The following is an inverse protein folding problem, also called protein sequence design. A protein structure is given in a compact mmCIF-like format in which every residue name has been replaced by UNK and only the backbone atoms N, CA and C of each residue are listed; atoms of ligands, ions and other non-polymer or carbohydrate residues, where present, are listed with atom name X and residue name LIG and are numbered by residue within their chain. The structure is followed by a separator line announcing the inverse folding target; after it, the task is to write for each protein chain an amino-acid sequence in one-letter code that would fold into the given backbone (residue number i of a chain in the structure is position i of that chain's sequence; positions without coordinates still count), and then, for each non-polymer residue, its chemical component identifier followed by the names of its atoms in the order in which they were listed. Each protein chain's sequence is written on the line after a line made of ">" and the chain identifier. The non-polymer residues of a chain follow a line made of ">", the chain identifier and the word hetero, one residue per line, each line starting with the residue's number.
data_IF_385881634095
#
_entry.id   IF_385881634095
#
_cell.length_a   1.000
_cell.length_b   1.000
_cell.length_c   1.000
_cell.angle_alpha   90.00
_cell.angle_beta   90.00
_cell.angle_gamma   90.00
#
_symmetry.space_group_name_H-M   'P 1'
#
loop_
_entity.id
_entity.type
_entity.pdbx_description
1 polymer ?
#
# COMPACT_ATOMS: atom_id res chain seq x y z
N UNK A 1 -15.04 -2.08 39.62
CA UNK A 1 -15.18 -1.36 38.90
C UNK A 1 -13.62 -0.99 38.04
N UNK A 2 -12.69 -1.84 37.22
CA UNK A 2 -11.43 -1.78 37.20
C UNK A 2 -12.03 -0.06 36.21
N UNK A 3 -10.65 0.59 35.93
CA UNK A 3 -10.44 1.73 34.57
C UNK A 3 -9.31 0.63 33.70
N UNK A 4 -10.80 0.63 32.39
CA UNK A 4 -10.07 0.02 31.37
C UNK A 4 -9.62 0.87 30.82
N UNK A 5 -8.33 0.16 30.36
CA UNK A 5 -6.71 0.24 30.33
C UNK A 5 -6.67 2.01 29.03
N UNK A 6 -5.91 2.47 29.22
CA UNK A 6 -4.85 3.06 28.16
C UNK A 6 -4.44 2.33 26.51
N UNK A 7 -4.46 2.57 26.01
CA UNK A 7 -3.44 2.16 24.90
C UNK A 7 -4.16 0.58 23.88
N UNK A 8 -4.59 1.20 23.20
CA UNK A 8 -4.39 0.42 21.95
C UNK A 8 -4.73 1.27 20.73
N UNK A 9 -3.84 1.97 20.56
CA UNK A 9 -2.68 2.56 18.94
C UNK A 9 -2.84 1.17 18.64
N UNK A 10 -4.11 0.39 18.06
CA UNK A 10 -3.54 -0.65 17.48
C UNK A 10 -3.49 -0.49 15.90
N UNK A 11 -2.07 -0.42 16.01
CA UNK A 11 -1.67 -1.37 15.23
C UNK A 11 -1.89 -1.05 13.62
N UNK A 12 -0.79 -0.43 13.15
CA UNK A 12 -0.68 -0.24 11.94
C UNK A 12 -0.17 -1.36 10.90
N UNK A 13 -1.63 -1.76 10.57
CA UNK A 13 -1.63 -3.30 9.78
C UNK A 13 -1.04 -2.36 8.62
N UNK A 14 0.50 -2.33 7.81
CA UNK A 14 0.71 -1.55 6.26
C UNK A 14 -0.50 -2.30 5.56
N UNK A 15 -1.38 -1.43 4.92
CA UNK A 15 -1.91 -1.61 3.57
C UNK A 15 -1.00 -2.40 2.70
N UNK A 16 -1.41 -3.69 1.92
CA UNK A 16 -0.37 -4.59 1.45
C UNK A 16 0.33 -3.48 0.59
N UNK A 17 1.73 -3.14 0.95
CA UNK A 17 2.55 -1.94 0.75
C UNK A 17 3.41 -2.62 -0.72
N UNK A 18 3.64 -3.03 -1.62
CA UNK A 18 4.41 -3.15 -2.35
C UNK A 18 5.55 -1.94 -2.82
N UNK A 19 6.88 -1.95 -2.26
CA UNK A 19 8.15 -1.51 -2.78
C UNK A 19 8.45 -1.85 -4.61
N UNK A 20 8.47 -0.50 -4.97
CA UNK A 20 9.00 -0.75 -6.35
C UNK A 20 10.05 0.27 -6.75
N UNK A 21 10.51 0.07 -7.58
CA UNK A 21 11.77 1.22 -8.03
C UNK A 21 11.21 1.61 -9.55
N UNK A 22 10.39 0.93 -10.14
CA UNK A 22 9.35 1.82 -11.20
C UNK A 22 8.45 2.57 -11.12
N UNK A 23 8.64 3.78 -11.30
CA UNK A 23 7.55 4.72 -12.00
C UNK A 23 6.11 4.03 -12.08
N UNK A 24 6.42 3.15 -12.91
CA UNK A 24 5.07 1.92 -13.94
C UNK A 24 4.93 0.47 -13.43
N UNK A 25 3.92 0.49 -12.86
CA UNK A 25 4.10 -0.62 -11.85
C UNK A 25 2.85 -1.30 -12.78
N UNK A 26 2.92 -3.13 -13.29
CA UNK A 26 2.39 -4.35 -13.25
C UNK A 26 1.34 -4.32 -12.09
N UNK A 27 -0.11 -4.60 -12.36
CA UNK A 27 -0.59 -5.43 -10.75
C UNK A 27 -1.73 -6.18 -11.41
N UNK A 28 -1.19 -7.40 -11.33
CA UNK A 28 -1.51 -8.46 -11.59
C UNK A 28 -2.76 -9.24 -10.95
N UNK A 29 -2.92 -8.88 -9.94
CA UNK A 29 -3.98 -8.68 -8.93
C UNK A 29 -3.31 -9.60 -7.93
N UNK A 30 -4.35 -9.64 -6.77
CA UNK A 30 -4.00 -10.38 -5.41
C UNK A 30 -4.66 -11.86 -4.92
N UNK A 31 -4.23 -12.87 -5.90
CA UNK A 31 -5.05 -14.24 -5.89
C UNK A 31 -6.02 -14.98 -6.48
N UNK A 32 -6.58 -15.53 -5.63
CA UNK A 32 -7.41 -16.14 -7.14
C UNK A 32 -8.87 -16.25 -6.52
N UNK A 33 -9.33 -14.95 -6.17
CA UNK A 33 -10.51 -14.51 -5.67
C UNK A 33 -10.48 -13.16 -5.82
N UNK A 34 -9.61 -12.58 -6.11
CA UNK A 34 -10.14 -10.75 -6.27
C UNK A 34 -9.09 -10.34 -6.74
N UNK A 35 -8.45 -10.95 -8.03
CA UNK A 35 -7.46 -10.19 -8.84
C UNK A 35 -8.12 -9.68 -9.86
N UNK A 36 -8.23 -8.70 -9.88
CA UNK A 36 -8.11 -8.01 -11.89
C UNK A 36 -7.48 -8.32 -13.36
N UNK A 37 -7.84 -8.07 -13.93
CA UNK A 37 -7.05 -8.43 -14.97
C UNK A 37 -5.66 -7.59 -14.72
N UNK A 38 -4.73 -7.43 -15.43
CA UNK A 38 -3.71 -6.80 -15.59
C UNK A 38 -3.89 -5.66 -15.99
N UNK A 39 -3.14 -4.43 -14.98
CA UNK A 39 -3.31 -3.13 -15.20
C UNK A 39 -1.63 -2.10 -15.16
N UNK A 40 -1.90 -1.28 -15.65
CA UNK A 40 -0.36 -0.96 -15.86
C UNK A 40 -0.84 1.00 -14.79
N UNK A 41 -0.01 0.61 -13.62
CA UNK A 41 -0.22 1.82 -12.79
C UNK A 41 0.78 2.93 -12.78
N UNK A 42 0.64 4.09 -13.09
CA UNK A 42 1.95 4.88 -12.92
C UNK A 42 1.66 5.62 -11.30
N UNK A 43 2.89 5.65 -10.77
CA UNK A 43 2.94 6.32 -9.63
C UNK A 43 3.48 7.85 -10.09
N UNK A 44 2.33 8.24 -9.14
CA UNK A 44 2.94 9.89 -9.42
C UNK A 44 4.44 10.16 -8.30
N UNK A 45 5.38 11.40 -9.26
CA UNK A 45 6.54 11.80 -8.15
C UNK A 45 6.41 12.45 -7.48
N UNK A 46 5.38 13.16 -7.38
CA UNK A 46 4.96 14.22 -6.10
C UNK A 46 4.90 13.43 -5.01
N UNK A 47 3.86 12.36 -5.01
CA UNK A 47 3.15 11.37 -3.94
C UNK A 47 3.97 10.43 -3.80
N UNK A 48 4.50 9.52 -4.62
CA UNK A 48 5.48 8.83 -4.59
C UNK A 48 4.75 7.57 -4.26
N UNK A 49 3.66 7.46 -4.70
CA UNK A 49 2.51 6.06 -4.33
C UNK A 49 1.80 5.89 -5.50
N UNK A 50 1.20 5.01 -5.90
CA UNK A 50 -0.41 4.56 -6.45
C UNK A 50 -1.24 3.33 -5.80
N UNK A 51 -2.39 3.19 -5.88
CA UNK A 51 -3.14 2.37 -5.19
C UNK A 51 -3.73 1.82 -6.38
N UNK A 52 -4.10 0.72 -6.35
CA UNK A 52 -4.54 -0.41 -6.95
C UNK A 52 -6.65 -0.39 -6.78
N UNK A 53 -7.33 0.51 -7.68
CA UNK A 53 -8.70 0.14 -6.90
C UNK A 53 -9.50 -1.27 -7.05
N UNK A 54 -8.80 -1.98 -7.33
CA UNK A 54 -9.54 -3.18 -7.57
C UNK A 54 -9.14 -4.31 -5.95
N UNK A 55 -7.59 -4.28 -5.62
CA UNK A 55 -7.30 -4.92 -4.91
C UNK A 55 -6.44 -4.70 -4.00
N UNK A 56 -6.63 -3.40 -3.44
CA UNK A 56 -6.49 -2.14 -2.87
C UNK A 56 -4.74 -2.46 -2.40
N UNK A 57 -3.85 -3.05 -3.00
CA UNK A 57 -2.54 -2.81 -3.34
C UNK A 57 -2.24 -1.44 -3.61
N UNK A 58 -1.41 -1.15 -2.63
CA UNK A 58 -0.06 0.14 -2.44
C UNK A 58 0.81 0.12 -3.09
N UNK A 59 1.21 0.30 -3.97
CA UNK A 59 2.93 0.85 -4.65
C UNK A 59 3.25 1.87 -4.48
N UNK A 60 4.15 1.70 -3.75
CA UNK A 60 5.09 3.25 -3.12
C UNK A 60 6.67 2.86 -4.19
N UNK A 61 6.75 3.85 -4.52
CA UNK A 61 7.80 3.56 -5.08
C UNK A 61 9.23 4.02 -4.19
N UNK A 62 10.34 3.14 -4.27
CA UNK A 62 11.45 3.09 -3.06
C UNK A 62 11.99 4.67 -2.55
N UNK A 63 12.14 5.55 -3.53
CA UNK A 63 12.33 6.80 -2.99
C UNK A 63 11.63 7.44 -1.57
N UNK A 64 10.46 7.19 -2.06
CA UNK A 64 9.40 7.45 -1.06
C UNK A 64 9.21 6.86 0.42
N UNK A 65 9.40 5.31 0.22
CA UNK A 65 9.39 4.48 1.18
C UNK A 65 9.86 5.19 2.61
N UNK A 66 11.00 5.76 2.62
CA UNK A 66 11.84 6.45 3.67
C UNK A 66 10.60 7.37 4.40
N UNK A 67 10.06 8.43 3.57
CA UNK A 67 8.63 8.91 4.49
C UNK A 67 7.74 8.40 4.57
N UNK A 68 7.42 7.23 4.50
CA UNK A 68 5.88 6.45 5.53
C UNK A 68 6.63 5.74 6.80
N UNK A 69 7.68 5.63 7.16
CA UNK A 69 8.10 5.53 8.67
C UNK A 69 8.27 6.61 9.42
N UNK A 70 7.94 7.90 9.69
CA UNK A 70 7.98 9.18 10.05
C UNK A 70 6.66 9.75 10.28
#
# INVERSE_FOLDING_TARGET
>A
MPPEAPGQDTDSIPPETTYTSEWRVCCDGSGPGLGHPRVWLSIPPETGFVECGYCDRKFVHQSFADKVRT
#
